data_IF_392148990024
#
_entry.id   IF_392148990024
#
_cell.length_a   1.000
_cell.length_b   1.000
_cell.length_c   1.000
_cell.angle_alpha   90.00
_cell.angle_beta   90.00
_cell.angle_gamma   90.00
#
_symmetry.space_group_name_H-M   'P 1'
#
loop_
_entity.id
_entity.type
_entity.pdbx_description
1 polymer ?
#
# COMPACT_ATOMS: atom_id res chain seq x y z
N UNK A 1 21.27 1.21 23.80
CA UNK A 1 21.61 0.15 23.81
C UNK A 1 20.17 -0.81 23.11
N UNK A 2 20.54 -1.45 21.76
CA UNK A 2 19.26 -1.42 21.19
C UNK A 2 18.77 -3.16 21.61
N UNK A 3 17.10 -2.73 22.23
CA UNK A 3 16.40 -4.15 22.78
C UNK A 3 15.61 -4.86 21.69
N UNK A 4 17.10 -5.98 22.21
CA UNK A 4 16.57 -7.34 21.07
C UNK A 4 14.94 -7.51 21.47
N UNK A 5 14.38 -7.69 20.11
CA UNK A 5 13.13 -8.61 20.33
C UNK A 5 13.28 -9.83 20.86
N UNK A 6 12.53 -9.98 21.74
CA UNK A 6 12.47 -12.03 22.22
C UNK A 6 12.10 -12.64 21.04
N UNK A 7 12.80 -13.48 20.90
CA UNK A 7 12.22 -14.62 19.73
C UNK A 7 11.04 -15.37 20.18
N UNK A 8 10.65 -14.75 19.15
CA UNK A 8 9.29 -16.14 19.11
C UNK A 8 9.26 -17.09 19.55
N UNK A 9 8.53 -17.85 19.96
CA UNK A 9 8.22 -19.65 20.75
C UNK A 9 8.11 -19.97 19.73
N UNK A 10 8.69 -21.23 19.43
CA UNK A 10 8.69 -22.34 18.09
C UNK A 10 7.35 -22.96 18.58
N UNK A 11 6.34 -22.26 19.26
CA UNK A 11 4.77 -23.05 19.30
C UNK A 11 3.95 -21.82 18.56
N UNK A 12 4.38 -20.56 18.59
CA UNK A 12 3.91 -19.95 17.65
C UNK A 12 4.29 -19.27 16.33
N UNK A 13 5.79 -20.24 15.97
CA UNK A 13 5.65 -20.22 14.36
C UNK A 13 5.42 -21.41 13.88
N UNK A 14 5.06 -21.90 14.26
CA UNK A 14 4.33 -23.68 13.75
C UNK A 14 2.88 -23.14 14.10
N UNK A 15 2.11 -22.73 14.83
CA UNK A 15 1.18 -22.18 14.84
C UNK A 15 0.69 -20.65 13.45
N UNK A 16 1.45 -20.34 13.55
CA UNK A 16 1.80 -19.48 12.34
C UNK A 16 1.89 -20.04 10.87
N UNK A 17 2.78 -20.82 10.33
CA UNK A 17 3.09 -21.98 9.47
C UNK A 17 1.41 -22.79 8.95
N UNK A 18 1.48 -22.79 10.09
CA UNK A 18 -0.03 -23.90 9.65
C UNK A 18 -1.28 -23.31 8.94
N UNK A 19 -1.48 -22.05 10.13
CA UNK A 19 -2.40 -20.64 9.60
C UNK A 19 -2.07 -20.60 7.81
N UNK A 20 -0.85 -20.13 7.46
CA UNK A 20 -0.67 -19.95 6.21
C UNK A 20 -0.93 -21.17 5.18
N UNK A 21 -0.73 -22.35 5.87
CA UNK A 21 -1.00 -23.37 4.76
C UNK A 21 -2.83 -23.52 4.34
N UNK A 22 -3.46 -23.10 5.46
CA UNK A 22 -4.91 -23.93 5.30
C UNK A 22 -6.04 -22.30 5.03
N UNK A 23 -4.76 -21.12 5.83
CA UNK A 23 -5.60 -19.76 5.09
C UNK A 23 -4.97 -18.69 4.35
N UNK A 24 -5.29 -17.98 3.02
CA UNK A 24 -5.18 -17.07 2.76
C UNK A 24 -5.44 -15.60 2.80
N UNK A 25 -4.71 -14.78 2.77
CA UNK A 25 -5.44 -13.27 2.70
C UNK A 25 -6.04 -12.98 1.86
N UNK A 26 -7.41 -12.46 1.66
CA UNK A 26 -8.08 -12.22 0.76
C UNK A 26 -8.53 -10.59 0.99
N UNK A 27 -8.27 -9.41 0.42
CA UNK A 27 -7.61 -8.10 0.44
C UNK A 27 -8.86 -7.67 -0.29
N UNK A 28 -9.59 -6.06 0.25
CA UNK A 28 -10.64 -5.32 -0.59
C UNK A 28 -9.93 -4.30 -0.37
N UNK A 29 -10.32 -3.30 -0.69
CA UNK A 29 -10.43 -1.98 -0.70
C UNK A 29 -11.42 -0.97 -0.13
N UNK A 30 -11.26 -0.06 0.49
CA UNK A 30 -12.36 0.83 0.93
C UNK A 30 -12.43 1.87 1.10
N UNK A 31 -13.44 2.72 0.87
CA UNK A 31 -13.36 4.21 0.58
C UNK A 31 -13.85 4.89 1.88
N UNK A 32 -13.40 5.99 2.55
CA UNK A 32 -13.32 6.58 3.97
C UNK A 32 -13.64 8.09 3.31
N UNK A 33 -14.79 8.82 3.70
CA UNK A 33 -15.07 10.43 3.50
C UNK A 33 -14.23 10.88 4.80
N UNK A 34 -13.08 10.78 5.16
CA UNK A 34 -12.24 11.52 6.06
C UNK A 34 -10.73 12.60 5.49
N UNK A 35 -10.51 13.21 5.83
CA UNK A 35 -8.54 13.25 5.62
C UNK A 35 -8.09 12.37 6.12
N UNK A 36 -6.98 12.14 5.65
CA UNK A 36 -6.19 10.86 6.06
C UNK A 36 -5.51 11.04 7.04
N UNK A 37 -4.81 12.59 7.82
CA UNK A 37 -5.46 12.35 9.18
C UNK A 37 -5.63 11.95 10.20
N UNK A 38 -7.22 12.37 9.93
CA UNK A 38 -8.51 11.96 10.73
C UNK A 38 -7.83 9.81 11.07
N UNK A 39 -8.08 9.53 9.50
CA UNK A 39 -7.98 8.21 9.55
C UNK A 39 -6.50 7.63 9.75
N UNK A 40 -5.44 8.05 9.98
CA UNK A 40 -4.34 7.57 10.48
C UNK A 40 -4.01 8.17 11.98
N UNK A 41 -5.04 8.63 12.88
CA UNK A 41 -5.23 8.34 14.20
C UNK A 41 -4.42 10.22 14.74
N UNK A 42 -3.85 10.81 13.77
CA UNK A 42 -3.17 12.35 14.45
C UNK A 42 -4.36 13.22 14.69
N UNK A 43 -5.44 12.53 14.67
CA UNK A 43 -6.76 13.62 15.46
C UNK A 43 -7.20 12.93 16.37
N UNK A 44 -6.73 11.64 16.58
CA UNK A 44 -7.28 11.05 18.29
C UNK A 44 -8.00 9.63 17.67
N UNK A 45 -7.95 8.81 18.59
CA UNK A 45 -8.55 7.99 18.88
C UNK A 45 -10.44 7.92 18.25
N UNK A 46 -10.93 8.86 18.97
CA UNK A 46 -12.20 8.83 18.90
C UNK A 46 -12.48 9.14 17.25
N UNK A 47 -12.14 10.58 17.07
CA UNK A 47 -12.31 10.73 15.19
C UNK A 47 -12.13 9.98 14.20
N UNK A 48 -10.91 8.77 14.78
CA UNK A 48 -10.08 7.65 13.70
C UNK A 48 -11.34 6.46 13.80
N UNK A 49 -11.77 6.24 15.01
CA UNK A 49 -12.45 4.95 15.08
C UNK A 49 -13.84 5.30 14.19
N UNK A 50 -14.60 6.61 14.69
CA UNK A 50 -15.79 7.38 13.88
C UNK A 50 -15.53 7.16 12.44
N UNK A 51 -14.86 7.89 11.70
CA UNK A 51 -14.48 7.42 10.46
C UNK A 51 -14.09 6.50 9.75
N UNK A 52 -13.53 5.26 10.62
CA UNK A 52 -13.41 4.23 10.10
C UNK A 52 -14.51 3.18 10.11
N UNK A 53 -15.49 3.84 10.93
CA UNK A 53 -16.99 2.86 10.71
C UNK A 53 -17.72 3.05 9.81
N UNK A 54 -17.24 4.37 9.06
CA UNK A 54 -18.26 4.56 8.06
C UNK A 54 -17.75 4.18 6.62
N UNK A 55 -16.52 3.12 6.17
CA UNK A 55 -15.73 2.83 5.47
C UNK A 55 -17.00 2.24 4.30
N UNK A 56 -16.98 2.29 3.32
CA UNK A 56 -17.68 1.88 2.04
C UNK A 56 -16.70 1.01 1.48
N UNK A 57 -17.05 -0.42 1.70
CA UNK A 57 -15.95 -1.46 0.68
C UNK A 57 -16.37 -1.80 -0.94
N UNK A 58 -15.74 -1.66 -1.46
CA UNK A 58 -15.61 -2.22 -2.95
C UNK A 58 -16.80 -3.24 -2.99
N UNK A 59 -17.36 -3.50 -3.74
CA UNK A 59 -18.00 -5.10 -3.75
C UNK A 59 -17.52 -6.31 -3.98
N UNK A 60 -17.65 -7.35 -3.53
CA UNK A 60 -16.29 -8.50 -3.65
C UNK A 60 -16.55 -9.13 -4.77
N UNK A 61 -15.95 -9.60 -5.36
CA UNK A 61 -16.10 -10.68 -6.38
C UNK A 61 -15.05 -11.82 -6.48
N UNK A 62 -15.57 -13.03 -6.58
CA UNK A 62 -15.16 -14.48 -6.23
C UNK A 62 -14.00 -14.59 -7.67
N UNK A 63 -12.74 -15.30 -6.53
CA UNK A 63 -11.71 -15.91 -7.06
C UNK A 63 -10.51 -14.45 -7.71
N UNK A 64 -10.57 -13.68 -6.90
CA UNK A 64 -9.59 -12.36 -7.10
C UNK A 64 -9.81 -11.56 -5.62
N UNK A 65 -8.32 -10.71 -5.42
CA UNK A 65 -8.15 -9.90 -4.53
C UNK A 65 -7.91 -8.45 -4.88
N UNK A 66 -8.32 -7.58 -3.93
CA UNK A 66 -8.12 -6.32 -4.50
C UNK A 66 -7.00 -5.57 -3.03
N UNK A 67 -6.31 -4.99 -3.45
CA UNK A 67 -5.58 -4.54 -2.44
C UNK A 67 -4.22 -3.28 -3.48
N UNK A 68 -3.88 -2.52 -1.97
CA UNK A 68 -3.03 -1.03 -2.73
C UNK A 68 -3.48 -0.15 -3.77
N UNK A 69 -4.84 0.58 -2.86
CA UNK A 69 -5.73 1.78 -3.08
C UNK A 69 -5.00 2.87 -3.34
N UNK A 70 -4.83 3.60 -4.49
CA UNK A 70 -4.36 4.90 -4.77
C UNK A 70 -5.49 5.59 -5.27
N UNK A 71 -5.79 6.83 -4.65
CA UNK A 71 -7.16 7.61 -5.40
C UNK A 71 -6.37 8.89 -6.06
N UNK A 72 -6.86 9.62 -7.07
CA UNK A 72 -6.97 10.81 -8.12
C UNK A 72 -7.68 11.16 -7.78
N UNK A 73 -7.88 12.82 -8.10
CA UNK A 73 -9.13 13.71 -7.94
C UNK A 73 -10.31 13.65 -9.27
N UNK A 74 -11.25 13.74 -9.14
CA UNK A 74 -12.22 14.33 -10.35
C UNK A 74 -12.83 15.65 -10.19
N UNK A 75 -13.50 15.96 -11.38
CA UNK A 75 -13.60 17.17 -11.21
C UNK A 75 -14.79 17.70 -10.71
N UNK A 76 -15.51 16.35 -10.84
CA UNK A 76 -16.99 16.04 -10.40
C UNK A 76 -17.04 15.75 -8.74
N UNK A 77 -16.15 15.94 -7.67
CA UNK A 77 -15.48 15.93 -6.31
C UNK A 77 -15.64 14.44 -6.14
N UNK A 78 -15.64 13.22 -6.90
CA UNK A 78 -15.55 11.82 -6.72
C UNK A 78 -13.93 11.61 -6.98
N UNK A 79 -13.39 10.34 -6.85
CA UNK A 79 -12.07 9.93 -7.26
C UNK A 79 -11.92 8.67 -8.04
N UNK A 80 -11.14 8.90 -8.73
CA UNK A 80 -10.47 7.04 -9.37
C UNK A 80 -9.45 6.98 -8.63
N UNK A 81 -9.86 5.40 -8.55
CA UNK A 81 -8.81 4.68 -7.22
C UNK A 81 -7.73 3.69 -8.38
N UNK A 82 -6.60 3.92 -8.43
CA UNK A 82 -5.94 3.03 -9.17
C UNK A 82 -5.66 1.56 -7.83
N UNK A 83 -6.00 0.63 -8.18
CA UNK A 83 -5.21 -0.52 -7.24
C UNK A 83 -4.91 -1.98 -7.71
N UNK A 84 -4.34 -2.90 -6.89
CA UNK A 84 -3.90 -4.02 -7.12
C UNK A 84 -5.16 -4.69 -8.03
N UNK A 85 -5.31 -5.86 -8.82
CA UNK A 85 -6.27 -6.74 -8.78
C UNK A 85 -5.20 -7.75 -8.96
N UNK A 86 -5.14 -9.14 -8.19
CA UNK A 86 -4.94 -10.50 -8.36
C UNK A 86 -5.76 -12.16 -8.50
N UNK A 87 -5.95 -11.91 -9.57
CA UNK A 87 -6.78 -13.28 -10.09
C UNK A 87 -6.08 -14.52 -9.15
N UNK A 88 -6.84 -15.71 -8.43
CA UNK A 88 -6.38 -16.51 -7.96
C UNK A 88 -5.72 -17.81 -9.18
N UNK A 89 -6.56 -17.90 -10.03
CA UNK A 89 -6.22 -18.68 -11.25
C UNK A 89 -5.52 -18.37 -12.40
N UNK A 90 -4.52 -17.17 -11.78
CA UNK A 90 -3.25 -16.36 -12.38
C UNK A 90 -2.04 -16.51 -11.68
N UNK A 91 -2.87 -16.40 -10.39
CA UNK A 91 -1.27 -15.78 -9.52
C UNK A 91 -0.33 -14.62 -10.04
N UNK A 92 -1.19 -13.43 -10.98
CA UNK A 92 -0.69 -12.36 -10.92
C UNK A 92 -1.13 -11.27 -10.98
N UNK A 93 -0.63 -10.03 -9.95
CA UNK A 93 -1.27 -8.99 -9.84
C UNK A 93 -1.63 -8.10 -11.23
N UNK A 94 -2.17 -7.08 -11.72
CA UNK A 94 -2.67 -6.04 -12.81
C UNK A 94 -3.13 -5.13 -11.98
N UNK A 95 -2.91 -3.96 -12.72
CA UNK A 95 -3.51 -2.73 -12.32
C UNK A 95 -4.63 -2.38 -12.85
N UNK A 96 -6.23 -2.48 -12.24
CA UNK A 96 -7.47 -1.70 -12.87
C UNK A 96 -7.70 -0.61 -12.07
N UNK A 97 -8.37 0.12 -12.77
CA UNK A 97 -9.30 1.74 -12.00
C UNK A 97 -10.37 1.04 -11.93
N UNK A 98 -11.73 2.17 -10.83
CA UNK A 98 -12.48 2.39 -10.82
C UNK A 98 -12.73 3.76 -10.36
N UNK A 99 -14.21 4.43 -10.42
CA UNK A 99 -14.20 5.41 -9.97
C UNK A 99 -15.65 5.27 -8.71
N UNK A 100 -15.30 5.95 -7.84
CA UNK A 100 -16.08 6.26 -7.01
C UNK A 100 -16.82 7.39 -6.73
N UNK A 101 -18.15 7.97 -6.95
CA UNK A 101 -18.85 8.81 -7.36
C UNK A 101 -19.00 9.35 -5.94
N UNK A 102 -18.33 9.14 -4.41
CA UNK A 102 -18.84 10.14 -3.34
C UNK A 102 -19.50 9.22 -2.40
N UNK A 103 -20.25 7.92 -2.90
CA UNK A 103 -21.33 7.29 -2.04
C UNK A 103 -21.38 5.70 -2.79
N UNK A 104 -20.82 5.26 -4.12
CA UNK A 104 -21.00 3.55 -4.44
C UNK A 104 -19.49 4.06 -5.33
N UNK A 105 -19.24 2.93 -5.71
CA UNK A 105 -18.13 2.63 -6.73
C UNK A 105 -19.09 1.63 -8.33
N UNK A 106 -18.21 2.57 -9.37
CA UNK A 106 -18.31 2.18 -10.75
C UNK A 106 -17.76 0.85 -11.09
N UNK A 107 -18.40 0.38 -12.30
CA UNK A 107 -17.29 -0.71 -12.85
C UNK A 107 -15.80 -0.93 -12.75
N UNK A 108 -15.52 -1.57 -12.45
CA UNK A 108 -13.83 -1.85 -12.48
C UNK A 108 -13.14 -1.88 -13.64
N UNK A 109 -12.20 -1.34 -14.10
CA UNK A 109 -11.72 -1.00 -16.03
C UNK A 109 -10.17 -1.41 -15.85
N UNK A 110 -9.53 -2.51 -16.78
CA UNK A 110 -8.03 -2.39 -16.97
C UNK A 110 -7.58 -1.04 -16.61
N UNK A 111 -6.54 -0.73 -16.39
CA UNK A 111 -5.70 -0.01 -16.55
C UNK A 111 -4.02 -0.61 -16.88
N UNK A 112 -3.43 -1.57 -16.60
CA UNK A 112 -2.52 -2.06 -16.84
C UNK A 112 -2.04 -3.47 -16.65
N UNK A 113 -2.27 -4.44 -17.69
CA UNK A 113 -1.74 -5.78 -17.92
C UNK A 113 -0.05 -5.95 -18.49
N UNK A 114 1.07 -6.31 -17.48
CA UNK A 114 2.16 -6.27 -18.47
C UNK A 114 2.50 -8.35 -18.45
N UNK A 115 3.60 -8.79 -18.73
CA UNK A 115 3.65 -10.12 -18.38
C UNK A 115 4.43 -10.68 -17.17
N UNK A 116 4.38 -9.48 -15.98
CA UNK A 116 5.06 -9.74 -15.11
C UNK A 116 4.22 -9.20 -13.65
N UNK A 117 4.28 -9.16 -13.06
CA UNK A 117 3.44 -8.82 -11.56
C UNK A 117 3.30 -7.12 -11.65
N UNK A 118 2.00 -7.08 -10.72
CA UNK A 118 2.18 -5.38 -10.75
C UNK A 118 1.26 -5.62 -9.84
N UNK A 119 1.46 -4.15 -8.87
CA UNK A 119 1.10 -3.58 -7.58
C UNK A 119 1.13 -2.97 -7.47
N UNK A 120 0.65 -2.21 -6.35
CA UNK A 120 0.92 -0.41 -5.51
C UNK A 120 1.08 0.32 -6.15
N UNK A 121 -0.37 0.66 -6.82
CA UNK A 121 -0.05 1.99 -8.11
C UNK A 121 -0.16 3.39 -7.78
N UNK A 122 1.08 3.88 -6.89
CA UNK A 122 1.39 4.79 -6.28
C UNK A 122 1.11 5.88 -7.56
N UNK A 123 0.52 6.97 -6.80
CA UNK A 123 0.13 8.32 -7.16
C UNK A 123 0.59 9.32 -6.57
N UNK A 124 1.42 10.07 -7.98
CA UNK A 124 1.77 11.39 -7.21
C UNK A 124 1.15 12.30 -8.55
N UNK A 125 1.09 14.09 -7.61
CA UNK A 125 0.80 14.95 -8.46
C UNK A 125 2.16 15.82 -8.89
N UNK A 126 2.97 15.48 -10.28
CA UNK A 126 3.83 16.96 -10.25
C UNK A 126 3.73 17.46 -11.68
N UNK A 127 4.12 19.39 -11.18
CA UNK A 127 4.01 20.00 -12.35
C UNK A 127 2.36 20.60 -12.79
N UNK A 128 1.48 19.83 -11.59
CA UNK A 128 -0.14 20.08 -11.79
C UNK A 128 -0.69 18.96 -12.73
N UNK A 129 -0.05 17.56 -12.73
CA UNK A 129 -0.17 16.66 -13.52
C UNK A 129 -0.67 15.51 -12.75
N UNK A 130 -1.21 14.50 -12.40
CA UNK A 130 -1.34 13.49 -11.45
C UNK A 130 -0.58 12.20 -12.36
N UNK A 131 0.47 11.36 -11.98
CA UNK A 131 0.87 10.34 -12.60
C UNK A 131 0.76 9.01 -11.76
N UNK A 132 0.24 7.56 -12.54
CA UNK A 132 0.44 6.05 -11.84
C UNK A 132 1.35 5.99 -11.67
N UNK A 133 2.58 5.62 -10.72
CA UNK A 133 3.67 4.61 -10.58
C UNK A 133 3.25 3.20 -10.70
N UNK A 134 3.06 2.15 -10.90
CA UNK A 134 2.86 0.58 -10.85
C UNK A 134 4.50 0.23 -9.69
N UNK A 135 4.41 -0.21 -9.13
CA UNK A 135 5.71 -1.49 -8.69
C UNK A 135 5.47 -2.50 -9.97
N UNK A 136 6.83 -2.65 -10.71
CA UNK A 136 7.14 -3.61 -11.45
C UNK A 136 8.35 -3.78 -10.99
N UNK A 137 8.75 -4.48 -9.66
CA UNK A 137 9.81 -5.41 -9.60
C UNK A 137 10.79 -6.22 -10.25
N UNK A 138 9.75 -6.96 -10.73
CA UNK A 138 10.46 -8.42 -11.90
C UNK A 138 11.28 -7.85 -13.39
N UNK A 139 10.96 -6.74 -13.60
CA UNK A 139 11.49 -5.83 -14.91
C UNK A 139 12.35 -4.90 -14.16
N UNK A 140 12.51 -5.00 -12.74
CA UNK A 140 13.50 -4.09 -12.14
C UNK A 140 13.88 -2.63 -12.71
N UNK A 141 12.26 -2.01 -13.12
CA UNK A 141 11.66 -0.89 -13.72
C UNK A 141 10.81 0.08 -12.83
N UNK A 142 10.81 1.05 -12.09
CA UNK A 142 9.78 1.86 -11.71
C UNK A 142 9.11 3.17 -12.69
N UNK A 143 8.33 2.63 -13.49
CA UNK A 143 7.59 3.78 -14.75
C UNK A 143 6.47 4.46 -14.10
N UNK A 144 6.13 5.64 -14.60
CA UNK A 144 5.28 6.54 -14.34
C UNK A 144 4.54 6.88 -15.42
N UNK A 145 2.66 6.66 -15.41
CA UNK A 145 1.78 6.54 -16.36
C UNK A 145 0.87 7.85 -16.06
N UNK A 146 0.63 8.91 -17.34
CA UNK A 146 -0.29 9.96 -16.98
C UNK A 146 -1.69 9.93 -16.34
N UNK A 147 -2.37 10.78 -15.64
CA UNK A 147 -3.77 10.53 -15.87
C UNK A 147 -4.41 11.59 -16.29
N UNK A 148 -5.47 11.31 -17.58
CA UNK A 148 -6.28 10.42 -17.59
C UNK A 148 -4.92 9.18 -18.00
N UNK A 149 -5.59 7.99 -17.75
CA UNK A 149 -4.53 6.64 -17.55
C UNK A 149 -4.26 6.28 -18.89
N UNK A 150 -2.90 6.44 -19.81
CA UNK A 150 -2.58 5.77 -21.08
C UNK A 150 -1.28 5.13 -20.93
N UNK A 151 -1.63 3.81 -20.67
CA UNK A 151 -0.34 2.88 -21.13
C UNK A 151 1.01 2.96 -21.82
N UNK A 152 0.79 3.89 -23.10
CA UNK A 152 1.67 3.94 -24.20
C UNK A 152 2.65 5.40 -23.73
N UNK A 153 2.14 6.38 -22.95
CA UNK A 153 2.78 7.15 -22.42
C UNK A 153 3.56 7.14 -21.42
N UNK A 154 4.17 5.89 -21.26
CA UNK A 154 4.91 5.37 -19.73
C UNK A 154 6.01 6.11 -19.62
N UNK A 155 6.73 6.71 -18.92
CA UNK A 155 8.43 7.72 -18.64
C UNK A 155 8.64 6.34 -17.40
N UNK A 156 10.31 6.20 -17.82
CA UNK A 156 10.88 5.81 -16.65
C UNK A 156 11.42 6.92 -15.33
N UNK A 157 11.42 5.75 -14.76
CA UNK A 157 11.52 6.95 -12.84
C UNK A 157 12.93 5.99 -13.01
N UNK A 158 12.89 5.09 -12.69
CA UNK A 158 13.59 4.18 -11.95
C UNK A 158 14.07 3.07 -12.65
N UNK A 159 15.41 3.03 -13.19
CA UNK A 159 15.83 1.97 -14.35
C UNK A 159 17.24 0.58 -13.59
N UNK A 160 17.19 -0.71 -13.92
CA UNK A 160 17.83 -1.08 -13.25
C UNK A 160 18.34 -1.82 -11.68
N UNK A 161 16.90 -1.23 -11.45
CA UNK A 161 16.94 -1.69 -9.71
C UNK A 161 15.25 -2.06 -9.32
N UNK A 162 15.24 -2.93 -8.60
CA UNK A 162 13.85 -4.02 -8.17
C UNK A 162 13.32 -3.27 -6.98
N UNK A 163 12.42 -2.31 -7.01
CA UNK A 163 11.62 -1.65 -5.74
C UNK A 163 10.38 -2.56 -5.32
N UNK A 164 10.18 -2.42 -4.13
CA UNK A 164 9.04 -2.32 -3.82
C UNK A 164 8.21 -1.34 -3.04
N UNK A 165 7.13 -1.35 -3.38
CA UNK A 165 6.23 -0.45 -2.19
C UNK A 165 6.74 1.01 -2.68
N UNK A 166 7.31 1.84 -3.55
CA UNK A 166 7.52 3.03 -3.63
C UNK A 166 7.44 4.08 -3.51
N UNK A 167 6.78 4.63 -2.44
CA UNK A 167 6.40 5.74 -1.97
C UNK A 167 7.36 6.90 -2.17
N UNK A 168 6.79 7.92 -2.93
CA UNK A 168 7.24 9.28 -3.40
C UNK A 168 6.51 10.86 -2.92
N UNK A 169 7.49 11.40 -2.73
CA UNK A 169 6.88 13.57 -1.85
C UNK A 169 7.94 14.26 -2.43
N UNK A 170 7.47 15.15 -2.67
CA UNK A 170 8.07 16.37 -2.77
C UNK A 170 8.09 16.87 -1.89
N UNK A 171 9.59 17.31 -1.49
CA UNK A 171 10.35 18.21 -0.48
C UNK A 171 11.17 19.14 -0.32
N UNK A 172 11.42 20.64 -0.47
CA UNK A 172 12.37 21.24 -0.79
C UNK A 172 12.99 21.54 -2.11
N UNK A 173 12.15 21.20 -2.60
CA UNK A 173 12.64 21.07 -4.25
C UNK A 173 12.96 19.80 -5.04
N UNK A 174 13.43 19.15 -3.99
CA UNK A 174 13.55 17.60 -4.65
C UNK A 174 12.77 16.60 -4.35
N UNK A 175 12.74 15.43 -4.91
CA UNK A 175 11.92 14.30 -4.73
C UNK A 175 12.51 13.05 -3.58
N UNK A 176 11.94 12.72 -3.00
CA UNK A 176 11.70 11.57 -1.84
C UNK A 176 11.52 10.15 -2.19
N UNK A 177 11.75 8.93 -1.89
CA UNK A 177 11.37 8.06 -2.12
C UNK A 177 11.54 6.84 -1.18
N UNK A 178 11.10 6.65 -0.30
CA UNK A 178 10.90 5.13 0.37
C UNK A 178 10.67 3.94 -0.28
N UNK A 179 11.46 3.10 -0.55
CA UNK A 179 10.86 1.75 -1.15
C UNK A 179 11.95 0.07 -0.04
N UNK A 180 11.32 -0.61 -0.46
CA UNK A 180 12.22 -2.01 0.14
C UNK A 180 12.64 -2.67 -0.83
N UNK A 181 13.51 -3.56 -1.42
CA UNK A 181 13.94 -4.44 -2.14
C UNK A 181 13.20 -6.04 -2.05
N UNK A 182 12.96 -6.75 -3.00
CA UNK A 182 12.96 -8.32 -3.02
C UNK A 182 13.93 -8.62 -2.58
N UNK A 183 13.27 -10.06 -1.07
CA UNK A 183 14.42 -11.05 -0.83
C UNK A 183 13.78 -10.97 0.98
N UNK A 184 14.85 -11.88 1.39
CA UNK A 184 14.62 -11.77 2.82
C UNK A 184 14.16 -10.93 4.01
N UNK A 185 14.06 -10.02 4.12
CA UNK A 185 14.48 -8.90 4.30
C UNK A 185 13.41 -7.76 3.60
N UNK A 186 12.81 -7.60 2.83
CA UNK A 186 11.36 -7.08 2.31
C UNK A 186 10.79 -6.58 2.62
N UNK A 187 10.23 -7.17 4.33
CA UNK A 187 9.36 -6.47 5.41
C UNK A 187 10.48 -6.06 6.46
N UNK A 188 11.43 -5.57 6.17
CA UNK A 188 11.99 -5.50 7.70
C UNK A 188 13.35 -4.48 7.17
N UNK A 189 13.54 -4.06 5.80
CA UNK A 189 14.99 -3.16 5.04
C UNK A 189 14.05 -1.72 4.27
N UNK A 190 13.93 -0.80 4.62
CA UNK A 190 13.47 0.38 3.93
C UNK A 190 14.77 1.09 3.37
N UNK A 191 14.94 1.32 1.94
CA UNK A 191 15.94 2.21 1.42
C UNK A 191 15.04 3.62 1.16
N UNK A 192 16.10 5.28 1.34
CA UNK A 192 15.47 5.78 1.28
C UNK A 192 16.52 6.49 -0.19
N UNK A 193 15.88 7.00 -1.21
CA UNK A 193 16.31 7.48 -2.21
C UNK A 193 16.09 9.31 -2.53
N UNK A 194 16.62 9.96 -3.03
CA UNK A 194 16.58 11.12 -3.70
C UNK A 194 17.19 11.41 -4.97
N UNK A 195 16.04 12.31 -5.33
CA UNK A 195 16.79 13.09 -6.94
C UNK A 195 15.87 14.44 -6.83
N UNK A 196 17.07 15.07 -7.84
CA UNK A 196 16.11 16.42 -8.24
C UNK A 196 15.09 16.85 -9.18
N UNK A 197 14.64 15.48 -10.11
CA UNK A 197 13.58 15.62 -10.34
C UNK A 197 12.44 14.48 -10.43
N UNK A 198 11.55 14.05 -10.56
CA UNK A 198 10.60 12.89 -10.61
C UNK A 198 11.57 11.93 -11.62
N UNK A 199 11.72 12.50 -12.92
CA UNK A 199 12.23 11.51 -13.90
C UNK A 199 13.75 11.64 -13.85
N UNK A 200 14.34 12.34 -12.92
CA UNK A 200 16.03 12.30 -12.70
C UNK A 200 16.96 11.39 -12.43
N UNK A 201 18.09 11.22 -11.95
CA UNK A 201 18.91 10.63 -11.51
C UNK A 201 18.25 10.27 -9.68
N UNK A 202 17.91 8.99 -9.61
CA UNK A 202 17.95 8.91 -7.88
C UNK A 202 19.04 7.95 -7.46
N UNK A 203 19.94 8.60 -6.13
CA UNK A 203 20.38 8.70 -5.68
C UNK A 203 20.20 8.11 -4.64
N UNK A 204 21.01 6.64 -3.82
CA UNK A 204 20.34 6.08 -2.45
C UNK A 204 21.11 6.74 -1.61
N UNK A 205 20.09 7.05 -0.37
CA UNK A 205 20.70 7.70 0.91
C UNK A 205 21.99 6.83 1.42
N UNK A 206 22.85 7.18 1.93
CA UNK A 206 23.80 6.61 2.53
C UNK A 206 24.02 5.22 1.58
N UNK A 207 25.05 4.16 2.53
CA UNK A 207 25.33 2.74 1.80
C UNK A 207 24.83 1.87 2.04
N UNK A 208 23.18 1.66 2.92
CA UNK A 208 22.29 0.35 2.75
C UNK A 208 20.77 0.92 3.66
N UNK A 209 20.02 0.30 4.03
CA UNK A 209 18.69 0.82 4.88
C UNK A 209 19.38 1.44 5.50
N UNK A 210 17.86 2.29 5.69
CA UNK A 210 18.16 3.82 6.77
C UNK A 210 17.12 3.33 7.75
N UNK A 211 16.72 2.51 7.80
CA UNK A 211 15.87 1.69 8.68
C UNK A 211 15.65 -0.19 8.65
N UNK A 212 15.97 -0.96 10.06
CA UNK A 212 15.43 -2.21 9.58
C UNK A 212 14.94 -2.60 10.90
N UNK A 213 13.40 -2.40 10.50
CA UNK A 213 12.61 -3.14 11.74
C UNK A 213 10.78 -2.99 10.62
N UNK A 214 10.99 -4.48 10.98
CA UNK A 214 9.38 -5.16 10.28
C UNK A 214 8.49 -4.86 11.06
N UNK A 215 8.40 -3.91 12.57
CA UNK A 215 7.25 -3.48 12.64
C UNK A 215 6.67 -1.79 11.86
N UNK A 216 7.31 -1.64 10.88
CA UNK A 216 7.73 -0.26 10.29
C UNK A 216 8.47 0.21 9.63
N UNK A 217 9.19 -0.41 8.63
CA UNK A 217 10.09 -0.09 7.65
C UNK A 217 9.34 -0.58 6.21
N UNK A 218 8.56 -1.75 5.94
CA UNK A 218 7.95 -1.58 4.53
C UNK A 218 6.97 -0.91 4.80
N UNK A 219 7.06 0.38 2.95
CA UNK A 219 5.96 1.47 2.77
C UNK A 219 4.32 1.00 2.91
N UNK A 220 3.56 1.47 3.13
CA UNK A 220 1.88 1.46 3.49
C UNK A 220 1.18 2.98 2.64
N UNK A 221 1.66 3.08 2.06
CA UNK A 221 0.64 4.40 1.09
C UNK A 221 1.59 5.86 0.87
N UNK A 222 0.68 6.95 0.94
CA UNK A 222 0.86 8.04 0.68
C UNK A 222 2.01 8.80 2.17
N UNK A 223 2.93 9.22 1.65
CA UNK A 223 3.65 10.15 2.45
C UNK A 223 2.86 11.33 1.99
N UNK A 224 2.28 12.20 3.38
CA UNK A 224 1.28 13.32 3.46
C UNK A 224 2.17 14.05 4.93
N UNK A 225 1.02 15.23 4.56
CA UNK A 225 1.70 16.65 4.86
C UNK A 225 0.06 16.80 5.97
N UNK A 226 1.00 17.35 7.57
CA UNK A 226 -0.22 17.24 8.62
C UNK A 226 0.13 18.58 9.79
N UNK A 227 -0.33 19.71 10.07
CA UNK A 227 0.09 21.04 10.51
C UNK A 227 1.46 21.05 10.48
N UNK A 228 1.86 21.05 9.04
CA UNK A 228 3.21 21.72 8.76
C UNK A 228 4.37 20.68 9.17
N UNK A 229 4.27 19.61 9.56
CA UNK A 229 4.60 18.11 9.79
C UNK A 229 4.61 17.28 8.37
N UNK A 230 5.39 15.87 8.28
CA UNK A 230 5.54 14.81 7.04
C UNK A 230 5.47 14.05 7.96
N UNK A 231 4.27 13.14 7.28
CA UNK A 231 4.28 11.59 8.20
C UNK A 231 4.53 10.33 7.10
N UNK A 232 4.89 9.27 7.39
CA UNK A 232 5.17 8.18 6.38
C UNK A 232 4.31 6.87 7.37
N UNK A 233 3.30 6.73 6.61
CA UNK A 233 2.67 5.35 6.57
C UNK A 233 3.45 4.16 6.10
N UNK A 234 3.84 3.30 7.64
CA UNK A 234 4.33 1.95 7.61
C UNK A 234 3.79 0.41 7.64
N UNK A 235 4.12 -0.63 7.20
CA UNK A 235 3.28 -1.58 7.16
C UNK A 235 4.16 -2.05 8.50
N UNK A 236 3.12 -2.89 9.58
CA UNK A 236 3.57 -3.52 10.48
C UNK A 236 3.31 -5.06 9.64
N UNK A 237 4.93 -5.61 9.83
CA UNK A 237 4.69 -7.28 9.32
C UNK A 237 5.27 -7.60 10.37
N UNK A 238 5.71 -7.80 11.74
CA UNK A 238 6.08 -8.13 12.66
C UNK A 238 5.49 -9.53 12.79
N UNK A 239 4.24 -9.45 12.84
CA UNK A 239 3.49 -11.25 13.35
C UNK A 239 3.21 -12.22 12.40
N UNK A 240 2.99 -11.21 10.59
CA UNK A 240 1.90 -11.62 9.54
C UNK A 240 2.36 -10.38 9.22
N UNK A 241 2.37 -10.40 7.49
CA UNK A 241 1.80 -9.06 6.16
C UNK A 241 0.68 -8.72 6.61
N UNK A 242 1.15 -7.75 6.72
CA UNK A 242 -0.07 -6.65 6.72
C UNK A 242 -1.01 -6.44 8.05
N UNK A 243 -0.21 -6.60 9.74
CA UNK A 243 -1.07 -6.92 9.92
C UNK A 243 -1.59 -5.89 10.63
N UNK A 244 -0.86 -4.17 10.43
CA UNK A 244 -1.14 -2.98 11.06
C UNK A 244 -0.12 -1.78 10.25
N UNK A 245 -0.83 -0.97 10.26
CA UNK A 245 0.22 0.59 9.57
C UNK A 245 0.40 1.15 10.42
N UNK A 246 1.91 1.85 11.26
CA UNK A 246 2.45 2.28 11.88
C UNK A 246 2.37 3.70 11.16
N UNK A 247 1.90 4.69 11.84
CA UNK A 247 2.11 6.28 11.25
C UNK A 247 3.20 6.66 11.95
N UNK A 248 4.26 7.16 11.48
CA UNK A 248 5.95 7.82 11.64
C UNK A 248 5.27 9.28 11.25
N UNK A 249 5.81 10.50 12.35
CA UNK A 249 6.23 12.01 11.89
C UNK A 249 7.74 11.22 11.55
N UNK A 250 7.96 12.11 10.43
CA UNK A 250 9.63 12.48 9.80
C UNK A 250 10.26 13.46 10.81
N UNK A 251 11.01 13.25 11.10
CA UNK A 251 11.91 14.76 11.98
C UNK A 251 12.59 15.19 11.43
N UNK A 252 13.51 14.48 10.70
CA UNK A 252 14.74 14.98 9.92
C UNK A 252 14.83 13.76 8.24
N UNK A 253 15.59 14.58 7.62
CA UNK A 253 15.79 14.21 5.74
C UNK A 253 15.94 15.02 5.19
N UNK A 254 17.11 13.82 4.95
CA UNK A 254 18.12 15.16 4.11
C UNK A 254 18.81 13.99 3.45
N UNK A 255 20.48 13.91 2.38
CA UNK A 255 20.97 13.43 1.68
C UNK A 255 21.93 12.55 2.96
N UNK A 256 22.41 13.01 4.55
CA UNK A 256 22.80 12.47 5.06
C UNK A 256 22.50 11.90 6.52
N UNK A 257 21.05 12.16 6.43
CA UNK A 257 20.07 11.88 7.64
C UNK A 257 18.84 11.64 7.88
N UNK A 258 18.41 10.66 8.56
CA UNK A 258 16.77 10.60 8.79
C UNK A 258 16.84 10.24 10.16
N UNK A 259 15.85 10.89 10.42
CA UNK A 259 14.94 10.50 11.39
C UNK A 259 13.34 10.32 11.90
N UNK A 260 12.78 9.41 12.39
CA UNK A 260 10.97 9.40 12.24
C UNK A 260 10.86 8.81 13.80
N UNK A 261 9.32 8.82 14.24
CA UNK A 261 9.07 8.87 15.28
C UNK A 261 7.81 8.48 14.64
N UNK A 262 7.42 7.44 15.76
CA UNK A 262 5.83 6.33 15.59
C UNK A 262 4.76 7.33 16.35
N UNK A 263 4.03 7.83 16.07
CA UNK A 263 2.88 8.83 16.43
C UNK A 263 1.81 8.55 16.82
N UNK A 264 1.50 7.15 15.59
CA UNK A 264 0.27 6.72 15.88
C UNK A 264 -0.41 5.12 15.06
N UNK A 265 -1.21 4.61 15.12
CA UNK A 265 -1.03 3.13 14.22
C UNK A 265 -2.96 2.78 13.68
N UNK A 266 -2.62 2.82 12.74
CA UNK A 266 -3.64 2.18 12.15
C UNK A 266 -4.18 0.68 11.79
N UNK A 267 -5.13 0.16 12.66
CA UNK A 267 -5.17 -0.97 13.16
C UNK A 267 -6.60 -1.81 12.04
N UNK A 268 -6.54 -3.23 11.57
CA UNK A 268 -7.68 -3.50 10.69
C UNK A 268 -9.28 -3.11 11.63
N UNK A 269 -9.95 -3.09 11.48
CA UNK A 269 -11.31 -2.59 11.99
C UNK A 269 -11.98 -3.76 12.50
N UNK A 270 -11.95 -4.14 13.61
CA UNK A 270 -12.42 -5.25 14.13
C UNK A 270 -14.07 -6.31 14.48
N UNK A 271 -15.09 -4.63 13.66
CA UNK A 271 -16.25 -5.68 13.31
C UNK A 271 -16.29 -5.57 11.40
N UNK A 272 -15.42 -5.05 11.17
CA UNK A 272 -15.59 -5.49 9.69
C UNK A 272 -14.93 -6.87 8.82
N UNK A 273 -15.86 -7.37 7.76
CA UNK A 273 -15.69 -8.65 7.20
C UNK A 273 -14.35 -8.62 6.81
N UNK A 274 -13.33 -7.44 7.00
CA UNK A 274 -11.96 -7.11 6.33
C UNK A 274 -11.15 -7.01 7.67
N UNK A 275 -11.04 -7.75 8.73
CA UNK A 275 -10.08 -7.54 10.25
C UNK A 275 -9.03 -8.56 10.56
N UNK A 276 -8.76 -9.28 9.68
CA UNK A 276 -7.51 -10.07 9.73
C UNK A 276 -6.03 -8.89 9.02
N UNK A 277 -6.26 -8.17 8.01
CA UNK A 277 -5.14 -7.33 7.67
C UNK A 277 -5.25 -5.65 7.10
N UNK A 278 -4.37 -4.57 7.29
CA UNK A 278 -4.64 -3.46 6.48
C UNK A 278 -3.11 -3.27 6.82
N UNK A 279 -2.78 -2.83 5.30
CA UNK A 279 -1.44 -2.68 4.85
C UNK A 279 -1.10 -1.20 3.81
N UNK A 280 -2.31 -0.61 3.29
CA UNK A 280 -2.49 0.13 2.87
C UNK A 280 -3.51 1.23 3.05
N UNK A 281 -2.80 2.98 2.97
CA UNK A 281 -4.07 4.07 3.43
C UNK A 281 -2.97 5.04 2.27
N UNK A 282 -4.02 5.83 1.31
CA UNK A 282 -3.71 6.67 0.78
C UNK A 282 -4.31 7.85 0.64
N UNK A 283 -4.69 9.23 0.18
CA UNK A 283 -5.58 9.89 0.08
C UNK A 283 -5.61 11.10 -1.10
N UNK A 284 -6.38 11.61 -1.19
CA UNK A 284 -7.28 12.78 -2.11
C UNK A 284 -7.51 13.86 -1.65
N UNK A 285 -7.15 14.99 -0.68
CA UNK A 285 -8.02 15.94 -0.42
C UNK A 285 -9.05 15.28 1.03
N UNK A 286 -10.07 14.86 1.05
CA UNK A 286 -11.24 14.73 2.34
C UNK A 286 -11.39 13.20 1.85
N UNK A 287 -11.15 12.33 0.98
CA UNK A 287 -11.05 10.79 0.54
C UNK A 287 -10.00 10.12 0.60
N UNK A 288 -9.91 9.35 1.82
CA UNK A 288 -9.18 8.50 2.09
C UNK A 288 -9.31 7.23 1.80
N UNK A 289 -8.57 6.31 0.66
CA UNK A 289 -8.58 4.79 0.41
C UNK A 289 -7.79 4.03 1.57
N UNK A 290 -8.21 3.02 2.00
CA UNK A 290 -7.49 1.75 2.93
C UNK A 290 -8.16 0.39 2.56
N UNK A 291 -6.86 -0.66 2.32
CA UNK A 291 -6.96 -1.86 1.77
C UNK A 291 -7.68 -2.77 3.34
N UNK A 292 -7.82 -3.81 3.24
CA UNK A 292 -8.63 -4.72 4.66
C UNK A 292 -8.49 -6.10 4.02
N UNK A 293 -7.59 -6.86 4.44
CA UNK A 293 -7.86 -8.42 4.41
C UNK A 293 -8.96 -8.93 5.46
N UNK A 294 -9.54 -10.38 4.85
CA UNK A 294 -10.00 -11.40 5.27
C UNK A 294 -9.31 -12.98 4.95
N UNK A 295 -9.62 -13.45 6.14
CA UNK A 295 -8.74 -15.24 6.51
C UNK A 295 -9.80 -15.86 5.68
N UNK A 296 -9.47 -16.50 4.66
CA UNK A 296 -10.00 -17.47 3.32
C UNK A 296 -9.47 -18.68 4.05
N UNK A 297 -10.11 -19.78 3.71
CA UNK A 297 -10.16 -21.03 3.83
C UNK A 297 -9.63 -21.73 2.55
N UNK A 298 -8.23 -21.82 2.53
CA UNK A 298 -8.21 -21.98 1.26
C UNK A 298 -8.20 -24.05 0.22
N UNK A 299 -8.96 -24.15 1.46
CA UNK A 299 -9.94 -25.90 0.72
C UNK A 299 -11.52 -25.21 0.60
N UNK A 300 -12.14 -24.43 0.68
CA UNK A 300 -13.19 -24.32 0.49
C UNK A 300 -13.36 -24.11 -1.28
N UNK A 301 -12.66 -23.23 -1.61
CA UNK A 301 -12.49 -23.33 -3.34
C UNK A 301 -12.58 -24.78 -3.95
N UNK A 302 -11.25 -25.71 -3.74
CA UNK A 302 -11.36 -26.72 -4.07
C UNK A 302 -12.92 -27.77 -3.48
N UNK A 303 -13.37 -27.14 -2.79
CA UNK A 303 -14.90 -28.45 -3.05
C UNK A 303 -16.14 -27.73 -2.88
N UNK A 304 -16.03 -26.28 -3.28
CA UNK A 304 -16.82 -25.84 -4.11
C UNK A 304 -16.49 -25.85 -5.47
N UNK A 305 -15.41 -26.11 -6.29
CA UNK A 305 -15.70 -26.93 -7.26
C UNK A 305 -15.85 -28.73 -7.32
N UNK A 306 -15.52 -29.09 -6.77
CA UNK A 306 -15.76 -30.68 -6.57
C UNK A 306 -17.89 -30.84 -6.63
N UNK A 307 -18.12 -30.41 -5.59
CA UNK A 307 -19.41 -29.96 -5.69
C UNK A 307 -20.29 -29.46 -7.31
N UNK A 308 -19.45 -28.07 -7.54
CA UNK A 308 -20.11 -28.22 -9.02
C UNK A 308 -19.99 -29.23 -9.85
N UNK A 309 -18.93 -30.39 -10.03
CA UNK A 309 -18.66 -31.07 -11.09
C UNK A 309 -20.07 -32.54 -10.52
N UNK A 310 -20.68 -32.41 -9.65
CA UNK A 310 -21.48 -33.58 -9.13
C UNK A 310 -23.06 -32.83 -9.01
N UNK A 311 -23.24 -31.99 -9.73
CA UNK A 311 -24.40 -31.31 -9.92
C UNK A 311 -24.47 -31.32 -11.52
#
# INVERSE_FOLDING_TARGET
>A
MPTSAAPRSFLRRVKDGFRYRLFRQNWNIGVVRAPIAVVAGLEGDAAQAAALREVVWMPEERGLFRADPFPVPREDGGIDIFFEQLRWSENRGTIEQVTFDGSRFGPARPALRLNHHLSYPYTIEDGGEWHVLPEQAESRTLMRYPVPFDADAGRMVVDGEALLDASIFSKDGGYWMFATRPGRQENVDVFLYHANALDGLWEMVGNGPIKSDATSARPAGHIFRHNGEWYRPAQNCANYYGESIAVHRINAISTDSFAEQKVAEVRPIPRSRYRDGLHTISACGNWTVIDGARLENTLTPALDRLASLVR
#
